data_IF_035737787802
#
_entry.id   IF_035737787802
#
_cell.length_a   1.000
_cell.length_b   1.000
_cell.length_c   1.000
_cell.angle_alpha   90.00
_cell.angle_beta   90.00
_cell.angle_gamma   90.00
#
_symmetry.space_group_name_H-M   'P 1'
#
loop_
_entity.id
_entity.type
_entity.pdbx_description
1 polymer ?
#
# COMPACT_ATOMS: atom_id res chain seq x y z
N UNK A 1 -16.94 -23.97 -19.69
CA UNK A 1 -15.84 -23.23 -18.54
C UNK A 1 -15.29 -21.60 -18.90
N UNK A 2 -15.83 -21.28 -17.30
CA UNK A 2 -15.92 -20.10 -17.31
C UNK A 2 -14.26 -19.43 -17.25
N UNK A 3 -13.89 -18.81 -18.37
CA UNK A 3 -12.14 -18.45 -18.81
C UNK A 3 -11.84 -16.74 -17.91
N UNK A 4 -11.34 -17.00 -16.44
CA UNK A 4 -11.08 -15.53 -15.88
C UNK A 4 -9.70 -15.27 -16.86
N UNK A 5 -10.16 -14.05 -17.30
CA UNK A 5 -8.89 -13.39 -17.86
C UNK A 5 -7.99 -12.85 -16.60
N UNK A 6 -6.68 -12.81 -16.45
CA UNK A 6 -5.87 -12.25 -15.88
C UNK A 6 -6.03 -10.67 -15.31
N UNK A 7 -7.15 -9.84 -16.53
CA UNK A 7 -7.77 -8.48 -16.34
C UNK A 7 -8.76 -8.51 -15.00
N UNK A 8 -9.74 -9.74 -15.15
CA UNK A 8 -11.03 -10.45 -14.33
C UNK A 8 -10.14 -10.03 -13.20
N UNK A 9 -9.25 -11.41 -12.69
CA UNK A 9 -8.79 -11.59 -11.33
C UNK A 9 -8.01 -10.55 -10.73
N UNK A 10 -7.79 -9.29 -11.33
CA UNK A 10 -6.77 -7.95 -10.74
C UNK A 10 -8.08 -7.65 -10.56
N UNK A 11 -8.63 -6.97 -11.03
CA UNK A 11 -10.42 -6.46 -10.71
C UNK A 11 -11.15 -6.74 -9.84
N UNK A 12 -11.24 -8.07 -10.10
CA UNK A 12 -11.77 -8.45 -8.68
C UNK A 12 -11.06 -8.45 -7.39
N UNK A 13 -9.94 -8.32 -7.33
CA UNK A 13 -9.02 -8.37 -6.10
C UNK A 13 -8.70 -6.97 -5.98
N UNK A 14 -8.87 -5.77 -6.72
CA UNK A 14 -8.95 -4.35 -6.38
C UNK A 14 -10.20 -4.34 -5.68
N UNK A 15 -11.50 -4.69 -6.12
CA UNK A 15 -12.57 -4.59 -5.55
C UNK A 15 -12.48 -4.99 -4.29
N UNK A 16 -12.18 -6.29 -4.09
CA UNK A 16 -12.07 -6.82 -2.61
C UNK A 16 -11.14 -5.92 -1.54
N UNK A 17 -10.40 -4.94 -2.08
CA UNK A 17 -9.34 -4.44 -1.14
C UNK A 17 -9.90 -2.65 -0.94
N UNK A 18 -9.98 -2.34 -1.95
CA UNK A 18 -11.02 -0.81 -2.22
C UNK A 18 -12.18 -0.62 -2.25
N UNK A 19 -13.07 -1.44 -1.15
CA UNK A 19 -14.25 -0.82 -0.87
C UNK A 19 -14.58 0.60 -0.68
N UNK A 20 -15.30 1.41 -0.41
CA UNK A 20 -15.51 2.58 -0.10
C UNK A 20 -17.21 2.37 1.07
N UNK A 21 -17.04 2.93 2.07
CA UNK A 21 -17.88 2.69 3.25
C UNK A 21 -17.57 1.60 4.06
N UNK A 22 -16.56 0.75 4.23
CA UNK A 22 -15.92 -0.11 4.93
C UNK A 22 -15.87 0.76 6.28
N UNK A 23 -16.18 -0.35 7.41
CA UNK A 23 -16.06 -0.54 9.26
C UNK A 23 -14.38 -0.41 8.98
N UNK A 24 -14.00 0.19 10.33
CA UNK A 24 -12.42 -0.32 10.41
C UNK A 24 -12.03 -1.49 11.08
N UNK A 25 -12.72 -2.50 11.45
CA UNK A 25 -12.86 -3.68 11.26
C UNK A 25 -12.26 -4.57 10.41
N UNK A 26 -13.70 -4.21 9.16
CA UNK A 26 -13.27 -4.70 7.64
C UNK A 26 -12.01 -4.52 6.86
N UNK A 27 -11.59 -3.00 6.88
CA UNK A 27 -10.64 -2.59 6.59
C UNK A 27 -9.48 -3.40 7.22
N UNK A 28 -9.31 -3.32 8.22
CA UNK A 28 -8.33 -4.34 9.03
C UNK A 28 -8.03 -6.01 8.50
N UNK A 29 -9.37 -6.15 8.25
CA UNK A 29 -9.11 -7.70 7.72
C UNK A 29 -9.20 -7.88 6.36
N UNK A 30 -9.63 -6.47 5.65
CA UNK A 30 -8.61 -7.02 4.10
C UNK A 30 -6.84 -6.31 4.02
N UNK A 31 -7.05 -5.71 4.84
CA UNK A 31 -5.41 -5.25 4.68
C UNK A 31 -4.66 -6.62 5.36
N UNK A 32 -4.89 -7.52 6.06
CA UNK A 32 -4.28 -8.80 6.84
C UNK A 32 -4.18 -9.77 5.65
N UNK A 33 -5.62 -9.51 4.58
CA UNK A 33 -5.67 -10.53 3.33
C UNK A 33 -4.87 -10.09 2.47
N UNK A 34 -4.70 -8.40 2.28
CA UNK A 34 -3.22 -8.11 1.05
C UNK A 34 -2.36 -8.56 1.51
N UNK A 35 -1.98 -7.95 2.97
CA UNK A 35 -0.68 -8.66 3.09
C UNK A 35 -0.35 -10.07 3.28
N UNK A 36 -1.07 -10.92 3.16
CA UNK A 36 -1.02 -13.15 2.89
C UNK A 36 -1.02 -12.88 1.89
N UNK A 37 -1.59 -12.29 0.94
CA UNK A 37 -1.64 -12.55 -0.73
C UNK A 37 -0.29 -11.86 -1.04
N UNK A 38 0.19 -10.84 -0.75
CA UNK A 38 1.71 -10.34 -1.36
C UNK A 38 3.03 -11.37 -0.78
N UNK A 39 2.75 -11.97 0.65
CA UNK A 39 3.58 -12.63 1.30
C UNK A 39 3.71 -13.81 0.35
N UNK A 40 2.95 -14.25 -0.39
CA UNK A 40 2.90 -15.53 -1.34
C UNK A 40 2.58 -15.27 -2.82
N UNK A 41 2.37 -14.57 -2.89
CA UNK A 41 2.52 -14.06 -4.60
C UNK A 41 3.85 -14.31 -5.51
N UNK A 42 3.77 -13.95 -6.65
CA UNK A 42 5.35 -14.02 -6.98
C UNK A 42 5.72 -12.61 -7.28
N UNK A 43 6.80 -12.09 -7.70
CA UNK A 43 7.10 -10.69 -7.98
C UNK A 43 6.54 -10.37 -8.96
N UNK A 44 5.65 -10.70 -10.20
CA UNK A 44 5.42 -10.49 -11.55
C UNK A 44 3.34 -9.82 -10.69
N UNK A 45 3.24 -10.99 -10.02
CA UNK A 45 1.89 -10.45 -9.28
C UNK A 45 1.53 -9.43 -8.38
N UNK A 46 2.88 -9.07 -7.58
CA UNK A 46 3.15 -8.31 -6.27
C UNK A 46 2.83 -7.05 -7.22
N UNK A 47 3.86 -6.97 -8.37
CA UNK A 47 4.04 -5.32 -9.03
C UNK A 47 2.76 -5.10 -9.67
N UNK A 48 1.98 -6.07 -10.25
CA UNK A 48 0.97 -5.94 -10.87
C UNK A 48 -0.18 -5.28 -10.17
N UNK A 49 -1.08 -5.82 -8.82
CA UNK A 49 -1.35 -5.52 -8.03
C UNK A 49 -0.79 -4.14 -6.95
N UNK A 50 -0.04 -4.09 -6.96
CA UNK A 50 0.33 -2.62 -6.89
C UNK A 50 0.88 -1.67 -7.36
N UNK A 51 1.45 -1.99 -8.47
CA UNK A 51 1.04 -0.70 -9.75
C UNK A 51 0.15 -0.16 -10.15
N UNK A 52 -1.41 -0.47 -9.98
CA UNK A 52 -2.58 0.45 -9.80
C UNK A 52 -2.88 1.13 -8.69
N UNK A 53 -2.55 2.25 -8.39
CA UNK A 53 -3.06 3.46 -7.58
C UNK A 53 -3.80 2.93 -6.62
N UNK A 54 -3.26 1.97 -5.43
CA UNK A 54 -3.82 1.79 -3.89
C UNK A 54 -3.24 2.20 -3.42
N UNK A 55 -3.11 3.46 -3.21
CA UNK A 55 -2.64 4.66 -2.38
C UNK A 55 -3.40 4.03 -1.09
N UNK A 56 -4.90 3.88 -0.92
CA UNK A 56 -5.47 3.55 0.13
C UNK A 56 -4.64 2.03 0.86
N UNK A 57 -4.23 1.20 0.54
CA UNK A 57 -3.05 0.22 1.52
C UNK A 57 -2.11 0.54 2.04
N UNK A 58 -1.04 1.18 0.97
CA UNK A 58 -0.54 2.26 1.68
C UNK A 58 -0.64 3.06 2.62
N UNK A 59 -1.32 3.66 2.65
CA UNK A 59 -1.99 4.84 3.75
C UNK A 59 -2.49 3.78 5.04
N UNK A 60 -3.29 2.65 4.93
CA UNK A 60 -3.45 2.03 6.11
C UNK A 60 -2.44 1.83 6.38
N UNK A 61 -1.32 1.17 6.27
CA UNK A 61 -0.09 0.88 6.37
C UNK A 61 0.61 1.49 7.85
N UNK A 62 0.47 2.84 7.09
CA UNK A 62 1.01 4.25 8.17
C UNK A 62 -0.24 4.42 9.20
N UNK A 63 -1.42 4.33 8.63
CA UNK A 63 -2.29 4.66 9.94
C UNK A 63 -2.48 3.55 10.92
N UNK A 64 -2.26 1.92 10.38
CA UNK A 64 -2.16 1.01 11.56
C UNK A 64 -1.02 0.79 12.19
N UNK A 65 -0.05 1.59 12.28
CA UNK A 65 0.99 1.62 12.43
C UNK A 65 1.74 0.18 11.76
N UNK A 66 1.88 -0.26 10.82
CA UNK A 66 1.86 -1.68 10.38
C UNK A 66 3.16 -1.53 9.08
N UNK A 67 4.64 -1.23 9.75
CA UNK A 67 6.32 -0.78 9.26
C UNK A 67 6.48 -1.89 8.69
N UNK A 68 6.21 -3.18 8.87
CA UNK A 68 6.71 -4.49 7.71
C UNK A 68 5.71 -4.14 6.36
N UNK A 69 4.82 -4.42 6.37
CA UNK A 69 4.04 -4.16 5.35
C UNK A 69 3.88 -2.62 4.39
N UNK A 70 4.21 -1.96 5.12
CA UNK A 70 4.71 -0.75 4.51
C UNK A 70 5.70 -0.40 4.29
N UNK A 71 6.78 -1.42 4.40
CA UNK A 71 8.10 -1.33 3.72
C UNK A 71 8.09 -2.25 2.56
N UNK A 72 7.76 -3.60 3.10
CA UNK A 72 6.80 -4.27 1.61
C UNK A 72 5.94 -3.27 0.48
N UNK A 73 5.36 -2.76 0.94
CA UNK A 73 4.51 -1.79 -0.17
C UNK A 73 5.86 -1.08 -1.10
N UNK A 74 6.34 -0.53 0.03
CA UNK A 74 7.71 1.01 -0.21
C UNK A 74 8.50 0.30 -1.33
N UNK A 75 8.55 -1.01 -1.52
CA UNK A 75 9.93 -1.66 -2.59
C UNK A 75 9.12 -1.38 -3.30
N UNK A 76 7.69 -1.72 -3.87
CA UNK A 76 7.14 -1.78 -5.12
C UNK A 76 6.65 -0.71 -5.94
N UNK A 77 6.65 0.29 -4.93
CA UNK A 77 6.84 2.07 -5.65
C UNK A 77 7.96 2.28 -5.93
N UNK A 78 9.28 1.67 -5.99
CA UNK A 78 10.31 2.22 -6.61
C UNK A 78 10.03 2.22 -7.93
N UNK A 79 9.63 1.34 -8.48
CA UNK A 79 9.45 1.59 -10.13
C UNK A 79 8.48 2.37 -10.51
N UNK A 80 7.63 3.54 -9.75
CA UNK A 80 7.07 4.74 -10.40
C UNK A 80 6.94 6.08 -9.41
N UNK A 81 8.03 7.14 -10.08
CA UNK A 81 8.48 8.11 -9.64
C UNK A 81 6.77 8.88 -9.23
N UNK A 82 5.25 8.71 -9.52
CA UNK A 82 4.28 9.25 -9.75
C UNK A 82 3.76 8.78 -8.23
N UNK A 83 4.27 7.28 -7.57
CA UNK A 83 3.33 6.08 -6.93
C UNK A 83 3.91 6.84 -5.72
N UNK A 84 5.42 7.31 -6.07
CA UNK A 84 6.24 7.48 -4.49
C UNK A 84 5.68 9.32 -4.05
N UNK A 85 5.50 10.02 -5.18
CA UNK A 85 5.40 11.31 -4.84
C UNK A 85 3.61 11.38 -3.92
N UNK A 86 2.99 10.33 -4.58
CA UNK A 86 1.39 10.44 -4.05
C UNK A 86 1.81 9.78 -2.48
N UNK A 87 2.37 8.97 -2.88
CA UNK A 87 2.32 7.91 -1.08
C UNK A 87 3.32 8.78 0.07
N UNK A 88 4.20 9.67 -0.43
CA UNK A 88 4.50 11.04 0.30
C UNK A 88 3.88 11.45 1.00
N UNK A 89 2.89 12.49 -0.23
CA UNK A 89 1.88 13.34 0.09
C UNK A 89 0.87 12.56 1.35
N UNK A 90 0.73 11.40 1.15
CA UNK A 90 -0.51 11.22 2.59
C UNK A 90 0.25 10.56 3.49
N UNK A 91 1.51 10.44 3.60
CA UNK A 91 2.13 10.29 4.40
C UNK A 91 2.16 11.12 5.77
N UNK A 92 2.95 12.81 5.09
CA UNK A 92 2.85 13.65 5.38
C UNK A 92 1.41 14.33 6.17
N UNK A 93 0.50 14.43 5.26
CA UNK A 93 -0.83 14.76 5.78
C UNK A 93 -1.52 14.05 6.50
N UNK A 94 -1.02 12.21 6.90
CA UNK A 94 -1.25 11.62 8.39
C UNK A 94 -0.45 12.03 9.43
N UNK A 95 1.05 12.73 8.97
CA UNK A 95 1.72 13.12 10.09
C UNK A 95 1.07 14.65 10.45
N UNK A 96 0.57 15.12 9.91
CA UNK A 96 0.28 16.51 10.60
C UNK A 96 -1.03 16.09 11.36
N UNK A 97 -1.88 15.01 10.53
CA UNK A 97 -2.89 15.00 11.82
C UNK A 97 -2.86 14.46 12.60
N UNK A 98 -1.94 13.46 13.14
CA UNK A 98 -1.59 12.19 14.40
C UNK A 98 -0.98 12.65 15.24
N UNK A 99 -1.39 13.01 16.63
CA UNK A 99 -0.68 13.36 18.26
C UNK A 99 0.56 12.72 17.66
N UNK A 100 0.55 11.57 17.88
CA UNK A 100 1.87 10.63 18.10
C UNK A 100 2.71 11.03 16.94
N UNK A 101 3.58 11.92 16.27
CA UNK A 101 4.50 11.80 15.45
C UNK A 101 5.90 10.99 15.17
N UNK A 102 6.08 10.37 16.31
CA UNK A 102 7.25 9.31 16.63
C UNK A 102 6.98 8.20 15.87
N UNK A 103 5.99 7.41 15.81
CA UNK A 103 5.54 6.34 14.98
C UNK A 103 5.49 6.83 13.60
N UNK A 104 5.06 8.18 13.28
CA UNK A 104 4.70 7.99 11.52
C UNK A 104 6.66 8.89 11.39
N UNK A 105 7.29 9.37 11.81
CA UNK A 105 8.37 10.12 11.64
C UNK A 105 9.50 8.74 11.16
N UNK A 106 9.08 7.33 11.64
CA UNK A 106 9.69 6.39 10.82
C UNK A 106 9.50 5.87 9.18
N UNK A 107 7.88 5.82 9.27
CA UNK A 107 7.78 5.95 7.47
C UNK A 107 7.83 6.96 6.50
N UNK A 108 8.03 8.33 7.12
CA UNK A 108 8.39 9.45 6.49
C UNK A 108 9.65 9.12 6.17
N UNK A 109 10.81 8.67 7.27
CA UNK A 109 12.11 8.82 6.74
C UNK A 109 12.56 7.74 6.11
N UNK A 110 11.87 6.10 5.36
CA UNK A 110 11.93 5.33 5.02
C UNK A 110 11.60 6.20 3.53
N UNK A 111 10.61 6.86 3.16
CA UNK A 111 10.14 7.84 1.61
C UNK A 111 11.08 8.32 1.27
N UNK A 112 11.68 9.13 2.29
CA UNK A 112 13.23 10.23 1.89
C UNK A 112 14.13 9.55 1.34
N UNK A 113 14.64 8.30 2.07
CA UNK A 113 15.84 7.51 1.84
C UNK A 113 15.82 6.83 0.76
N UNK A 114 14.81 6.49 0.43
CA UNK A 114 14.30 5.79 -1.82
C UNK A 114 14.25 6.84 -2.13
N UNK A 115 13.79 8.21 -1.99
CA UNK A 115 13.78 8.91 -3.19
C UNK A 115 15.12 9.64 -3.58
N UNK A 116 15.87 9.10 -2.45
CA UNK A 116 17.77 10.02 -2.13
C UNK A 116 18.61 8.69 -2.88
N UNK A 117 18.04 7.53 -2.79
CA UNK A 117 18.95 6.46 -2.84
C UNK A 117 18.28 6.71 -4.74
N UNK A 118 17.41 6.91 -5.53
CA UNK A 118 16.55 6.72 -7.03
C UNK A 118 17.06 8.13 -7.25
N UNK A 119 18.31 9.10 -6.98
CA UNK A 119 18.43 10.17 -7.66
C UNK A 119 20.22 9.72 -7.75
#
# INVERSE_FOLDING_TARGET
>A
MAQMSWNNFYHKTYQTLDVEGLSRDERLERFKKLEYLLENWCDPLRKIILSRENFRVFTDSVYYNRPESFLLFLDYLEDSKHLMNGAQKEVDRIFERKKDKKNIQFFRQQLIRRQTANE
#
